data_IF_140805646176
#
_entry.id   IF_140805646176
#
_cell.length_a   1.000
_cell.length_b   1.000
_cell.length_c   1.000
_cell.angle_alpha   90.00
_cell.angle_beta   90.00
_cell.angle_gamma   90.00
#
_symmetry.space_group_name_H-M   'P 1'
#
loop_
_entity.id
_entity.type
_entity.pdbx_description
1 polymer ?
#
# COMPACT_ATOMS: atom_id res chain seq x y z
N UNK A 1 -17.17 7.87 -49.47
CA UNK A 1 -17.44 7.20 -48.35
C UNK A 1 -17.94 5.76 -48.76
N UNK A 2 -17.02 4.86 -48.53
CA UNK A 2 -17.74 3.22 -49.11
C UNK A 2 -18.89 3.02 -48.16
N UNK A 3 -19.92 2.55 -48.69
CA UNK A 3 -20.96 2.13 -48.00
C UNK A 3 -20.95 0.46 -47.44
N UNK A 4 -20.42 -0.37 -46.47
CA UNK A 4 -20.82 -1.43 -46.20
C UNK A 4 -21.71 -2.36 -45.78
N UNK A 5 -21.97 -2.51 -47.01
CA UNK A 5 -23.18 -3.09 -47.40
C UNK A 5 -22.75 -5.39 -46.91
N UNK A 6 -22.68 -5.65 -45.28
CA UNK A 6 -23.01 -6.81 -45.20
C UNK A 6 -24.24 -7.51 -44.25
N UNK A 7 -24.22 -8.73 -44.39
CA UNK A 7 -25.03 -9.01 -43.44
C UNK A 7 -25.26 -9.08 -42.72
N UNK A 8 -26.24 -9.32 -41.86
CA UNK A 8 -26.11 -9.18 -40.14
C UNK A 8 -25.25 -10.73 -39.55
N UNK A 9 -25.40 -11.30 -40.30
CA UNK A 9 -24.45 -12.99 -40.06
C UNK A 9 -22.93 -12.82 -40.26
N UNK A 10 -22.54 -11.64 -41.27
CA UNK A 10 -20.83 -11.73 -41.52
C UNK A 10 -20.98 -10.57 -40.67
N UNK A 11 -21.32 -9.85 -40.16
CA UNK A 11 -21.14 -8.60 -39.05
C UNK A 11 -20.94 -9.65 -37.51
N UNK A 12 -21.58 -10.32 -37.25
CA UNK A 12 -21.44 -11.14 -36.15
C UNK A 12 -20.64 -12.20 -36.32
N UNK A 13 -20.43 -12.96 -37.27
CA UNK A 13 -18.86 -13.34 -37.44
C UNK A 13 -17.41 -12.57 -36.98
N UNK A 14 -17.52 -11.85 -37.65
CA UNK A 14 -16.46 -10.78 -37.53
C UNK A 14 -16.22 -10.36 -36.43
N UNK A 15 -17.45 -10.00 -35.74
CA UNK A 15 -17.26 -9.71 -34.38
C UNK A 15 -16.98 -10.61 -33.13
N UNK A 16 -17.12 -11.77 -33.10
CA UNK A 16 -16.77 -13.65 -32.65
C UNK A 16 -15.37 -13.86 -33.40
N UNK A 17 -15.17 -13.65 -34.33
CA UNK A 17 -13.48 -13.55 -34.78
C UNK A 17 -12.33 -12.45 -34.31
N UNK A 18 -12.69 -11.53 -34.14
CA UNK A 18 -12.09 -10.53 -33.53
C UNK A 18 -12.51 -10.42 -32.00
N UNK A 19 -13.46 -10.92 -31.36
CA UNK A 19 -13.19 -11.77 -29.31
C UNK A 19 -12.21 -12.95 -29.60
N UNK A 20 -11.79 -13.59 -30.79
CA UNK A 20 -11.65 -14.96 -30.60
C UNK A 20 -9.49 -14.56 -30.92
N UNK A 21 -9.07 -13.26 -31.63
CA UNK A 21 -7.57 -13.20 -31.75
C UNK A 21 -7.17 -12.03 -30.02
N UNK A 22 -8.57 -11.52 -29.54
CA UNK A 22 -8.11 -10.88 -28.50
C UNK A 22 -8.63 -11.91 -27.11
N UNK A 23 -7.15 -12.56 -26.95
CA UNK A 23 -7.09 -13.18 -25.86
C UNK A 23 -6.47 -11.93 -24.86
N UNK A 24 -7.56 -12.00 -24.00
CA UNK A 24 -7.21 -10.77 -22.70
C UNK A 24 -6.07 -11.37 -22.20
N UNK A 25 -5.22 -10.66 -22.22
CA UNK A 25 -3.81 -11.78 -21.66
C UNK A 25 -4.15 -11.97 -20.07
N UNK A 26 -3.62 -12.96 -19.43
CA UNK A 26 -4.46 -13.51 -17.78
C UNK A 26 -3.05 -12.80 -17.18
N UNK A 27 -2.15 -11.62 -17.61
CA UNK A 27 -1.31 -11.53 -17.12
C UNK A 27 -1.69 -10.25 -16.27
N UNK A 28 -2.72 -10.13 -15.40
CA UNK A 28 -3.16 -8.94 -14.69
C UNK A 28 -2.75 -9.99 -13.03
N UNK A 29 -3.37 -11.26 -13.14
CA UNK A 29 -2.99 -11.96 -12.03
C UNK A 29 -1.35 -12.75 -11.27
N UNK A 30 -0.37 -12.18 -11.88
CA UNK A 30 0.59 -12.41 -11.16
C UNK A 30 1.73 -11.34 -10.69
N UNK A 31 0.95 -10.08 -11.16
CA UNK A 31 1.71 -8.76 -10.62
C UNK A 31 2.54 -9.17 -9.12
N UNK A 32 3.57 -9.14 -9.25
CA UNK A 32 4.58 -9.53 -7.57
C UNK A 32 4.17 -8.79 -6.78
N UNK A 33 3.53 -8.85 -5.83
CA UNK A 33 3.10 -7.63 -4.33
C UNK A 33 4.67 -7.36 -3.80
N UNK A 34 4.68 -6.27 -3.75
CA UNK A 34 6.01 -5.52 -3.22
C UNK A 34 6.17 -6.43 -2.06
N UNK A 35 7.38 -6.70 -1.89
CA UNK A 35 8.15 -7.69 -0.74
C UNK A 35 7.96 -6.58 0.61
N UNK A 36 7.18 -6.50 1.33
CA UNK A 36 7.52 -5.96 2.38
C UNK A 36 8.90 -6.42 3.52
N UNK A 37 9.66 -5.23 3.31
CA UNK A 37 11.11 -4.83 4.10
C UNK A 37 10.91 -5.22 5.08
N UNK A 38 12.02 -6.06 5.85
CA UNK A 38 12.44 -5.72 7.66
C UNK A 38 12.94 -4.79 7.86
N UNK A 39 12.09 -4.62 9.31
CA UNK A 39 12.49 -3.36 9.30
C UNK A 39 13.93 -2.94 10.38
N UNK A 40 14.46 -1.58 9.99
CA UNK A 40 15.91 -1.50 10.26
C UNK A 40 16.04 -1.56 11.87
N UNK A 41 17.32 -2.46 12.38
CA UNK A 41 17.81 -2.19 13.46
C UNK A 41 17.37 -0.79 14.50
N UNK A 42 17.43 0.15 13.79
CA UNK A 42 17.17 1.75 14.79
C UNK A 42 15.71 1.85 15.12
N UNK A 43 14.78 1.19 13.65
CA UNK A 43 13.06 1.45 13.85
C UNK A 43 12.64 0.30 14.97
N UNK A 44 13.44 -0.68 15.26
CA UNK A 44 13.18 -1.63 15.96
C UNK A 44 12.95 -1.10 17.64
N UNK A 45 14.42 -0.53 17.83
CA UNK A 45 15.04 0.27 19.07
C UNK A 45 14.31 0.95 19.20
N UNK A 46 13.97 1.81 18.12
CA UNK A 46 13.04 3.25 18.64
C UNK A 46 11.59 2.77 18.73
N UNK A 47 11.14 1.32 18.47
CA UNK A 47 9.71 1.07 18.55
C UNK A 47 9.74 0.60 20.49
N UNK A 48 11.12 0.01 20.47
CA UNK A 48 10.72 -0.60 21.80
C UNK A 48 11.03 0.34 23.21
N UNK A 49 11.89 1.63 22.80
CA UNK A 49 12.03 3.07 23.87
C UNK A 49 10.50 3.53 23.98
N UNK A 50 10.19 3.88 22.64
CA UNK A 50 9.06 4.58 22.50
C UNK A 50 8.05 3.95 23.20
N UNK A 51 7.84 2.56 23.75
CA UNK A 51 6.71 2.08 24.27
C UNK A 51 6.81 2.34 25.84
N UNK A 52 8.42 2.17 26.30
CA UNK A 52 8.37 2.63 27.48
C UNK A 52 8.35 3.87 27.73
N UNK A 53 8.77 4.97 26.74
CA UNK A 53 8.12 6.30 27.41
C UNK A 53 7.29 6.57 27.50
N UNK A 54 6.27 6.38 26.55
CA UNK A 54 4.84 7.16 26.55
C UNK A 54 4.21 7.10 27.68
N UNK A 55 4.32 6.23 28.45
CA UNK A 55 3.41 6.19 29.55
C UNK A 55 3.80 7.12 31.04
N UNK A 56 5.12 8.16 30.66
CA UNK A 56 5.15 9.32 31.59
C UNK A 56 4.90 10.30 31.06
N UNK A 57 4.59 10.41 29.49
CA UNK A 57 3.71 11.42 29.01
C UNK A 57 2.30 11.60 28.70
N UNK A 58 1.57 10.53 28.70
CA UNK A 58 0.41 10.28 28.88
C UNK A 58 -0.26 10.68 30.62
N UNK A 59 -1.13 11.13 30.64
CA UNK A 59 -2.14 11.43 31.66
C UNK A 59 -2.88 9.98 32.26
N UNK A 60 -3.03 9.98 33.12
CA UNK A 60 -4.21 8.63 33.59
C UNK A 60 -5.32 8.13 32.25
N UNK A 61 -5.88 9.10 31.86
CA UNK A 61 -7.13 8.84 31.03
C UNK A 61 -6.61 8.62 29.57
N UNK A 62 -5.09 8.69 29.55
CA UNK A 62 -4.27 8.08 28.18
C UNK A 62 -4.53 9.13 27.16
N UNK A 63 -5.13 10.58 27.43
CA UNK A 63 -4.68 11.82 26.63
C UNK A 63 -3.28 12.02 26.99
N UNK A 64 -2.29 12.73 26.02
CA UNK A 64 -1.19 13.20 26.22
C UNK A 64 -0.98 14.28 26.88
N UNK A 65 -0.50 14.10 27.39
CA UNK A 65 0.28 16.25 28.53
C UNK A 65 0.31 17.08 27.36
N UNK A 66 0.18 18.25 27.46
CA UNK A 66 0.68 19.49 26.44
C UNK A 66 1.91 19.11 25.83
N UNK A 67 1.99 18.87 24.65
CA UNK A 67 3.41 18.82 24.04
C UNK A 67 4.05 17.29 24.89
N UNK A 68 3.08 16.56 25.50
CA UNK A 68 3.74 15.32 25.71
C UNK A 68 4.53 14.55 24.80
N UNK A 69 3.39 14.09 23.52
CA UNK A 69 3.50 13.45 22.26
C UNK A 69 5.42 13.75 21.64
N UNK A 70 5.28 15.07 21.82
CA UNK A 70 6.85 15.93 20.79
C UNK A 70 7.49 15.28 21.87
N UNK A 71 7.78 15.44 23.28
CA UNK A 71 8.69 15.53 24.24
C UNK A 71 9.56 13.78 23.99
N UNK A 72 8.11 13.17 24.13
CA UNK A 72 8.28 11.11 24.23
C UNK A 72 8.88 11.12 22.96
N UNK A 73 8.54 11.56 21.49
CA UNK A 73 9.05 11.70 20.46
C UNK A 73 10.76 11.89 20.52
N UNK A 74 10.76 12.77 21.33
CA UNK A 74 12.30 13.27 20.99
C UNK A 74 13.39 12.86 21.89
N UNK A 75 12.88 11.87 23.37
CA UNK A 75 13.76 11.06 24.08
C UNK A 75 13.72 9.55 23.67
N UNK A 76 12.63 9.18 22.98
CA UNK A 76 12.68 7.90 22.44
C UNK A 76 13.68 7.82 21.49
N UNK A 77 13.68 9.04 20.34
CA UNK A 77 14.61 9.15 19.55
C UNK A 77 16.29 9.46 19.56
N UNK A 78 16.46 10.26 20.80
CA UNK A 78 17.52 10.50 22.02
C UNK A 78 18.12 8.80 21.99
N UNK A 79 17.26 7.95 22.86
CA UNK A 79 17.60 6.56 23.39
C UNK A 79 17.61 5.74 22.56
N UNK A 80 17.56 5.65 21.50
CA UNK A 80 17.17 4.71 20.22
C UNK A 80 18.89 5.12 18.98
N UNK A 81 19.68 6.60 19.07
CA UNK A 81 20.47 6.91 18.49
C UNK A 81 21.58 6.92 19.64
N UNK A 82 21.67 5.96 20.69
CA UNK A 82 22.51 5.25 21.53
C UNK A 82 22.94 3.72 20.73
#
# INVERSE_FOLDING_TARGET
>A
MATVTMTMEEYLQLLNGLSSDMEVPAAAESMPMPKKRKSSAYSRRYKANFRKVSSRFKLKNGKWKKNGFKSAVKLAHKMSKK
#
